data_IF_711082730936
#
_entry.id   IF_711082730936
#
_cell.length_a   1.000
_cell.length_b   1.000
_cell.length_c   1.000
_cell.angle_alpha   90.00
_cell.angle_beta   90.00
_cell.angle_gamma   90.00
#
_symmetry.space_group_name_H-M   'P 1'
#
loop_
_entity.id
_entity.type
_entity.pdbx_description
1 polymer ?
#
# COMPACT_ATOMS: atom_id res chain seq x y z
N UNK A 1 -8.13 -0.92 -29.11
CA UNK A 1 -8.94 -0.88 -27.72
C UNK A 1 -8.47 0.54 -27.15
N UNK A 2 -9.78 0.90 -26.68
CA UNK A 2 -9.53 1.66 -25.88
C UNK A 2 -8.37 1.65 -24.41
N UNK A 3 -8.27 3.21 -24.13
CA UNK A 3 -6.92 3.16 -23.06
C UNK A 3 -7.78 2.66 -21.86
N UNK A 4 -7.44 2.24 -21.38
CA UNK A 4 -8.05 1.43 -19.89
C UNK A 4 -7.99 2.36 -18.81
N UNK A 5 -9.32 2.34 -17.84
CA UNK A 5 -9.09 3.86 -16.95
C UNK A 5 -8.67 3.20 -15.89
N UNK A 6 -7.99 4.07 -15.01
CA UNK A 6 -6.84 4.04 -13.95
C UNK A 6 -7.48 4.51 -12.82
N UNK A 7 -7.50 3.32 -11.85
CA UNK A 7 -8.37 4.02 -10.11
C UNK A 7 -7.50 3.83 -9.11
N UNK A 8 -7.35 4.86 -8.28
CA UNK A 8 -7.99 6.40 -8.55
C UNK A 8 -7.00 6.98 -9.82
N UNK A 9 -7.52 7.96 -10.79
CA UNK A 9 -6.99 8.47 -11.48
C UNK A 9 -5.48 9.43 -11.06
N UNK A 10 -4.96 9.20 -11.66
CA UNK A 10 -3.67 9.95 -11.33
C UNK A 10 -3.76 11.39 -11.90
N UNK A 11 -2.49 12.27 -11.33
CA UNK A 11 -3.11 13.84 -11.95
C UNK A 11 -2.29 14.16 -13.16
N UNK A 12 -1.74 13.52 -13.89
CA UNK A 12 -1.04 14.01 -15.06
C UNK A 12 -0.95 12.44 -15.99
N UNK A 13 -2.04 12.36 -16.95
CA UNK A 13 -2.00 10.87 -17.75
C UNK A 13 -1.78 11.64 -19.18
N UNK A 14 -0.46 10.86 -19.88
CA UNK A 14 -0.45 11.18 -21.55
C UNK A 14 -0.27 9.68 -21.91
N UNK A 15 -1.28 9.01 -22.33
CA UNK A 15 -1.41 7.97 -22.98
C UNK A 15 -1.97 7.74 -24.40
N UNK A 16 -0.55 6.86 -25.48
CA UNK A 16 -1.71 6.52 -26.77
C UNK A 16 -1.64 5.35 -26.53
N UNK A 17 -2.47 5.44 -28.15
CA UNK A 17 -3.18 3.73 -28.42
C UNK A 17 -1.90 2.72 -28.56
N UNK A 18 -1.12 3.54 -29.19
CA UNK A 18 0.16 2.54 -29.40
C UNK A 18 0.89 1.57 -28.03
N UNK A 19 1.09 0.65 -28.09
CA UNK A 19 1.52 -0.66 -26.95
C UNK A 19 2.85 -0.71 -27.13
N UNK A 20 3.49 -1.15 -26.44
CA UNK A 20 4.63 -1.62 -26.26
C UNK A 20 4.51 -3.22 -26.29
N UNK A 21 5.34 -3.83 -26.60
CA UNK A 21 5.58 -5.47 -26.08
C UNK A 21 6.38 -5.69 -26.01
N UNK A 22 6.78 -6.73 -24.92
CA UNK A 22 8.20 -7.39 -24.34
C UNK A 22 8.32 -8.59 -24.51
N UNK A 23 8.38 -9.36 -25.85
CA UNK A 23 7.72 -10.95 -26.07
C UNK A 23 9.38 -12.08 -25.26
N UNK A 24 10.32 -11.31 -24.93
CA UNK A 24 10.97 -11.87 -23.89
C UNK A 24 11.08 -11.07 -22.52
N UNK A 25 10.43 -10.35 -22.21
CA UNK A 25 9.97 -9.46 -20.66
C UNK A 25 10.86 -8.54 -20.23
N UNK A 26 11.19 -9.09 -19.02
CA UNK A 26 11.92 -7.32 -18.81
C UNK A 26 13.09 -7.29 -17.54
N UNK A 27 14.19 -6.67 -18.38
CA UNK A 27 15.56 -6.75 -17.04
C UNK A 27 15.37 -5.60 -15.95
N UNK A 28 15.81 -6.12 -14.44
CA UNK A 28 15.49 -5.41 -14.19
C UNK A 28 16.87 -4.11 -13.63
N UNK A 29 16.60 -3.03 -13.71
CA UNK A 29 17.79 -2.35 -13.35
C UNK A 29 17.37 -0.95 -12.83
N UNK A 30 18.78 -0.02 -11.96
CA UNK A 30 18.73 1.06 -11.22
C UNK A 30 19.03 0.85 -9.91
N UNK A 31 17.76 0.60 -9.10
CA UNK A 31 17.51 0.52 -7.56
C UNK A 31 18.45 -1.40 -7.21
N UNK A 32 18.59 -1.11 -6.32
CA UNK A 32 19.90 -2.32 -6.00
C UNK A 32 18.54 -3.73 -5.32
N UNK A 33 17.91 -2.69 -4.46
CA UNK A 33 16.79 -3.40 -2.90
C UNK A 33 15.81 -3.02 -3.39
N UNK A 34 14.71 -3.16 -4.54
CA UNK A 34 13.80 -1.82 -4.92
C UNK A 34 12.34 -3.00 -3.94
N UNK A 35 11.22 -2.25 -3.22
CA UNK A 35 10.53 -2.73 -2.46
C UNK A 35 10.29 -4.27 -2.55
N UNK A 36 10.01 -4.65 -1.68
CA UNK A 36 8.96 -6.46 -2.06
C UNK A 36 8.12 -6.51 -2.30
N UNK A 37 7.28 -5.83 -1.79
CA UNK A 37 5.61 -6.20 -1.84
C UNK A 37 5.03 -5.63 -3.29
N UNK A 38 6.01 -4.33 -3.92
CA UNK A 38 5.61 -3.95 -4.75
C UNK A 38 6.69 -4.56 -6.02
N UNK A 39 7.96 -5.28 -5.69
CA UNK A 39 8.48 -6.30 -6.42
C UNK A 39 7.49 -7.66 -7.03
N UNK A 40 6.87 -7.39 -6.17
CA UNK A 40 5.82 -8.61 -6.14
C UNK A 40 4.48 -8.55 -6.81
N UNK A 41 3.71 -7.66 -6.64
CA UNK A 41 3.03 -7.00 -7.66
C UNK A 41 3.66 -6.78 -9.46
N UNK A 42 4.48 -6.10 -9.40
CA UNK A 42 5.37 -5.99 -10.59
C UNK A 42 5.51 -7.51 -11.44
N UNK A 43 6.08 -8.64 -10.71
CA UNK A 43 6.11 -9.56 -11.24
C UNK A 43 4.91 -10.70 -11.25
N UNK A 44 4.00 -9.54 -10.95
CA UNK A 44 2.74 -10.77 -11.35
C UNK A 44 2.11 -10.06 -12.88
N UNK A 45 2.37 -9.25 -13.26
CA UNK A 45 2.08 -8.50 -14.08
C UNK A 45 3.07 -8.34 -15.33
N UNK A 46 4.27 -8.52 -15.14
CA UNK A 46 5.23 -8.24 -15.67
C UNK A 46 6.28 -9.68 -15.95
N UNK A 47 6.43 -10.14 -16.89
CA UNK A 47 7.64 -11.38 -16.83
C UNK A 47 9.02 -11.08 -16.34
N UNK A 48 9.82 -10.85 -15.59
CA UNK A 48 10.88 -10.38 -15.21
C UNK A 48 11.77 -11.59 -15.46
N UNK A 49 13.05 -11.42 -16.28
CA UNK A 49 13.85 -12.34 -16.61
C UNK A 49 15.17 -11.79 -16.78
N UNK A 50 16.37 -12.51 -16.95
CA UNK A 50 17.55 -12.00 -17.02
C UNK A 50 17.72 -12.64 -18.58
N UNK A 51 16.94 -12.68 -19.78
CA UNK A 51 17.46 -12.66 -20.80
C UNK A 51 17.83 -11.37 -21.71
N UNK A 52 18.98 -11.55 -22.29
CA UNK A 52 19.57 -10.49 -22.88
C UNK A 52 18.85 -9.76 -24.07
N UNK A 53 17.94 -10.59 -24.80
CA UNK A 53 16.91 -9.68 -25.35
C UNK A 53 15.33 -8.91 -24.67
N UNK A 54 15.35 -9.02 -23.20
CA UNK A 54 14.39 -8.16 -22.51
C UNK A 54 14.72 -6.82 -22.58
N UNK A 55 13.31 -6.51 -22.50
CA UNK A 55 13.61 -4.63 -22.28
C UNK A 55 13.94 -4.34 -21.07
N UNK A 56 14.48 -3.42 -20.54
CA UNK A 56 14.71 -2.41 -19.65
C UNK A 56 13.22 -2.22 -18.80
N UNK A 57 13.37 -2.86 -17.21
CA UNK A 57 12.21 -2.27 -16.48
C UNK A 57 13.67 -1.31 -15.49
N UNK A 58 13.19 -0.29 -15.72
CA UNK A 58 14.53 0.82 -14.82
C UNK A 58 13.47 1.06 -13.53
N UNK A 59 14.16 0.95 -12.21
CA UNK A 59 13.46 1.71 -11.03
C UNK A 59 14.64 2.69 -10.56
N UNK A 60 14.07 3.83 -10.13
CA UNK A 60 14.87 5.27 -9.99
C UNK A 60 14.36 5.84 -8.71
N UNK A 61 15.50 6.84 -7.80
CA UNK A 61 14.41 7.68 -7.33
C UNK A 61 14.41 9.46 -7.98
N UNK A 62 13.85 9.61 -7.75
CA UNK A 62 12.76 11.04 -8.74
C UNK A 62 13.73 12.10 -7.81
N UNK A 63 14.23 12.96 -9.35
CA UNK A 63 15.67 13.74 -9.46
C UNK A 63 14.38 15.03 -9.42
N UNK A 64 13.49 15.07 -9.59
CA UNK A 64 12.65 16.37 -9.64
C UNK A 64 12.41 16.46 -8.07
N UNK A 65 12.57 17.77 -7.66
CA UNK A 65 12.50 18.06 -5.92
C UNK A 65 11.11 18.73 -6.16
N UNK A 66 10.08 19.13 -6.51
CA UNK A 66 8.58 19.93 -6.80
C UNK A 66 7.85 19.56 -5.25
N UNK A 67 7.70 20.11 -4.90
CA UNK A 67 6.70 19.63 -3.33
C UNK A 67 5.72 19.01 -3.55
N UNK A 68 5.19 18.74 -4.61
CA UNK A 68 4.15 17.67 -4.92
C UNK A 68 4.65 16.07 -5.46
N UNK A 69 6.30 16.22 -5.85
CA UNK A 69 7.30 14.84 -6.30
C UNK A 69 7.55 14.53 -4.54
N UNK A 70 7.55 15.24 -3.82
CA UNK A 70 8.43 14.71 -2.47
C UNK A 70 7.54 14.23 -1.23
N UNK A 71 5.85 14.29 -1.81
CA UNK A 71 5.49 13.92 -1.19
C UNK A 71 5.26 11.94 -1.13
N UNK A 72 4.75 11.28 0.00
CA UNK A 72 5.23 9.76 0.16
C UNK A 72 4.36 9.33 -0.93
N UNK A 73 4.44 8.14 -1.73
CA UNK A 73 4.15 7.32 -2.66
C UNK A 73 3.67 8.24 -4.11
N UNK A 74 4.76 9.91 -4.75
CA UNK A 74 4.78 9.88 -5.66
C UNK A 74 5.48 9.12 -6.87
N UNK A 75 5.24 8.99 -7.75
CA UNK A 75 6.22 8.63 -8.93
C UNK A 75 5.87 9.32 -10.10
N UNK A 76 6.94 9.18 -11.08
CA UNK A 76 6.71 8.86 -12.48
C UNK A 76 7.35 7.66 -13.08
N UNK A 77 5.85 7.50 -14.35
CA UNK A 77 5.93 5.91 -15.24
C UNK A 77 6.24 6.29 -16.64
N UNK A 78 6.81 6.17 -17.10
CA UNK A 78 7.39 6.27 -18.52
C UNK A 78 7.31 5.13 -19.30
N UNK A 79 6.89 4.87 -20.13
CA UNK A 79 6.59 3.27 -21.08
C UNK A 79 6.93 3.89 -22.51
N UNK A 80 8.17 3.10 -22.90
CA UNK A 80 8.43 3.60 -24.24
C UNK A 80 8.72 2.29 -24.95
N UNK A 81 8.57 2.35 -26.55
CA UNK A 81 8.73 0.89 -27.18
C UNK A 81 10.08 0.15 -26.47
N UNK A 82 10.59 0.68 -26.07
CA UNK A 82 12.50 0.26 -25.59
C UNK A 82 12.61 -0.34 -23.83
N UNK A 83 11.59 0.55 -23.05
CA UNK A 83 11.75 0.69 -21.64
C UNK A 83 10.79 0.82 -21.13
N UNK A 84 10.40 0.62 -19.95
CA UNK A 84 9.65 1.14 -18.52
C UNK A 84 10.74 1.93 -17.60
N UNK A 85 10.32 2.87 -17.55
CA UNK A 85 11.66 3.54 -16.19
C UNK A 85 10.15 4.45 -15.17
N UNK A 86 10.63 3.64 -14.00
CA UNK A 86 9.60 4.67 -13.20
C UNK A 86 10.61 5.06 -11.78
N UNK A 87 10.67 6.36 -11.90
CA UNK A 87 11.14 7.17 -11.00
C UNK A 87 10.21 7.35 -9.82
N UNK A 88 10.65 6.98 -8.56
CA UNK A 88 9.64 7.26 -6.98
C UNK A 88 10.57 8.25 -5.87
N UNK A 89 9.69 8.45 -4.99
CA UNK A 89 10.10 9.61 -3.84
C UNK A 89 10.15 8.33 -2.73
N UNK A 90 9.85 7.22 -2.88
CA UNK A 90 9.97 6.57 -2.00
C UNK A 90 9.07 5.26 -2.21
N UNK A 91 9.25 4.05 -1.10
CA UNK A 91 8.57 2.87 -1.41
C UNK A 91 7.38 2.17 -1.98
N UNK A 92 6.43 3.48 -1.02
CA UNK A 92 5.18 3.63 -1.31
C UNK A 92 4.37 4.36 -2.88
N UNK A 93 5.71 4.87 -3.56
CA UNK A 93 5.35 5.53 -4.79
C UNK A 93 5.80 3.97 -5.61
N UNK A 94 6.84 3.43 -5.37
CA UNK A 94 6.58 2.04 -6.12
C UNK A 94 5.64 1.27 -6.26
N UNK A 95 5.49 1.06 -5.26
CA UNK A 95 3.92 0.42 -4.93
C UNK A 95 2.81 0.96 -5.77
N UNK A 96 2.79 2.08 -5.98
CA UNK A 96 1.71 2.94 -6.37
C UNK A 96 1.88 2.63 -7.79
N UNK A 97 3.10 3.21 -8.08
CA UNK A 97 3.16 2.37 -9.92
C UNK A 97 3.01 1.22 -10.26
N UNK A 98 3.58 0.08 -9.19
CA UNK A 98 2.76 -0.81 -9.97
C UNK A 98 1.28 -1.17 -9.61
N UNK A 99 0.78 -0.55 -9.15
CA UNK A 99 -0.85 -0.83 -8.97
C UNK A 99 -1.22 -0.25 -10.43
N UNK A 100 -0.39 1.11 -10.91
CA UNK A 100 -1.29 1.39 -12.08
C UNK A 100 -0.57 0.81 -13.27
N UNK A 101 0.12 0.03 -13.21
CA UNK A 101 0.82 -1.30 -14.32
C UNK A 101 -0.18 -2.21 -14.40
N UNK A 102 -0.28 -3.11 -12.99
CA UNK A 102 -1.76 -3.67 -13.27
C UNK A 102 -2.80 -3.52 -14.07
N UNK A 103 -3.20 -2.27 -13.81
CA UNK A 103 -4.58 -1.16 -14.55
C UNK A 103 -4.14 -1.53 -16.00
N UNK A 104 -3.07 -0.95 -16.39
CA UNK A 104 -2.48 -0.64 -17.78
C UNK A 104 -2.62 -1.91 -18.41
N UNK A 105 -2.07 -3.53 -18.02
CA UNK A 105 -1.53 -4.12 -18.77
C UNK A 105 -2.68 -5.08 -19.11
N UNK A 106 -2.58 -5.37 -20.40
CA UNK A 106 -3.75 -6.11 -21.12
C UNK A 106 -2.29 -6.88 -22.15
N UNK A 107 -3.37 -8.68 -21.94
CA UNK A 107 -2.95 -9.43 -22.82
C UNK A 107 -3.07 -9.61 -23.91
N UNK A 108 -2.13 -9.64 -25.28
CA UNK A 108 -2.84 -9.62 -26.19
C UNK A 108 -2.92 -11.00 -26.83
N UNK A 109 -3.43 -11.67 -28.22
CA UNK A 109 -4.11 -12.42 -28.90
C UNK A 109 -2.96 -13.58 -28.75
N UNK A 110 -1.56 -13.42 -28.55
CA UNK A 110 -0.68 -14.04 -28.81
C UNK A 110 -0.39 -15.08 -27.03
N UNK A 111 -0.63 -13.77 -26.05
CA UNK A 111 -0.35 -14.37 -24.90
C UNK A 111 0.47 -13.57 -23.71
N UNK A 112 1.39 -12.44 -24.74
CA UNK A 112 1.98 -11.51 -24.22
C UNK A 112 1.38 -10.07 -23.31
N UNK A 113 2.00 -9.90 -22.56
CA UNK A 113 1.82 -8.70 -21.83
C UNK A 113 2.15 -7.67 -22.62
N UNK A 114 0.88 -6.51 -23.33
CA UNK A 114 1.40 -5.41 -23.70
C UNK A 114 1.14 -4.23 -22.80
N UNK A 115 1.32 -2.98 -22.76
CA UNK A 115 1.22 -1.63 -21.91
C UNK A 115 1.01 -0.54 -23.01
N UNK A 116 0.19 0.43 -22.83
CA UNK A 116 0.33 1.47 -23.46
C UNK A 116 1.14 2.46 -23.57
N UNK A 117 1.85 2.81 -24.22
CA UNK A 117 3.09 3.86 -24.44
C UNK A 117 2.47 5.74 -23.83
N UNK A 118 3.65 5.73 -23.08
CA UNK A 118 3.17 7.20 -22.53
C UNK A 118 3.62 7.67 -21.36
N UNK A 119 3.03 8.83 -20.71
CA UNK A 119 3.77 9.07 -19.35
C UNK A 119 2.49 9.11 -18.31
N UNK A 120 3.06 8.74 -17.19
CA UNK A 120 1.73 9.28 -16.15
C UNK A 120 2.71 9.74 -14.80
N UNK A 121 1.92 11.01 -14.27
CA UNK A 121 2.81 11.43 -13.08
C UNK A 121 1.85 11.23 -12.28
N UNK A 122 2.05 11.02 -10.64
CA UNK A 122 0.80 10.57 -9.63
C UNK A 122 1.60 11.10 -8.38
N UNK A 123 0.94 11.73 -7.57
CA UNK A 123 0.80 12.29 -6.22
C UNK A 123 -0.21 12.40 -5.27
N UNK A 124 -0.01 12.02 -4.05
CA UNK A 124 -1.75 12.13 -3.03
C UNK A 124 -1.11 13.49 -3.18
N UNK A 125 -2.84 13.80 -3.11
CA UNK A 125 -3.64 15.20 -2.67
C UNK A 125 -3.08 15.54 -1.26
N UNK A 126 -4.05 14.33 -0.08
CA UNK A 126 -3.69 14.37 0.72
C UNK A 126 -2.57 13.28 1.23
N UNK A 127 -2.26 13.86 3.07
CA UNK A 127 -1.55 12.64 3.22
C UNK A 127 -1.82 11.63 4.06
N UNK A 128 -3.13 11.59 4.49
CA UNK A 128 -4.23 9.98 5.02
C UNK A 128 -5.01 10.27 4.56
N UNK A 129 -5.03 8.78 3.55
CA UNK A 129 -6.33 8.41 2.68
C UNK A 129 -7.19 7.20 3.38
N UNK A 130 -7.98 6.70 3.42
CA UNK A 130 -8.58 5.50 4.29
C UNK A 130 -9.81 5.67 5.11
N UNK A 131 -9.76 4.91 6.18
CA UNK A 131 -10.75 4.75 7.15
C UNK A 131 -10.72 4.69 8.59
N UNK A 132 -11.84 5.00 9.26
CA UNK A 132 -12.06 4.38 11.05
C UNK A 132 -13.13 3.32 10.87
N UNK A 133 -12.77 2.26 11.04
CA UNK A 133 -13.50 1.55 11.84
C UNK A 133 -14.00 1.88 13.71
N UNK A 134 -14.99 2.64 13.54
CA UNK A 134 -15.23 2.63 15.20
C UNK A 134 -16.76 3.02 14.67
N UNK A 135 -17.28 2.67 13.97
CA UNK A 135 -19.01 2.94 13.85
C UNK A 135 -19.38 1.81 15.27
N UNK A 136 -20.83 2.45 14.60
CA UNK A 136 -21.90 1.50 15.64
C UNK A 136 -22.71 0.74 14.43
N UNK A 137 -22.65 -0.59 15.17
CA UNK A 137 -23.48 -1.89 14.39
C UNK A 137 -22.35 -2.81 14.41
N UNK A 138 -22.91 -4.20 13.14
CA UNK A 138 -22.08 -4.71 13.33
C UNK A 138 -20.40 -4.85 12.90
N UNK A 139 -19.18 -4.81 13.69
CA UNK A 139 -18.19 -4.77 13.13
C UNK A 139 -17.47 -5.35 12.21
N UNK A 140 -16.69 -5.31 11.13
CA UNK A 140 -16.49 -6.03 10.36
C UNK A 140 -15.39 -7.33 10.86
N UNK A 141 -16.29 -8.66 10.06
CA UNK A 141 -14.71 -9.77 10.46
C UNK A 141 -13.42 -9.23 10.15
N UNK A 142 -12.89 -10.66 10.64
CA UNK A 142 -11.57 -10.54 10.32
C UNK A 142 -10.75 -10.70 8.87
N UNK A 143 -12.19 -11.82 8.13
CA UNK A 143 -11.77 -11.94 6.58
C UNK A 143 -11.83 -10.11 5.59
N UNK A 144 -13.15 -9.52 6.23
CA UNK A 144 -13.80 -8.17 5.65
C UNK A 144 -12.04 -7.32 5.95
N UNK A 145 -11.90 -7.34 7.13
CA UNK A 145 -10.85 -6.39 7.48
C UNK A 145 -9.23 -6.83 6.64
N UNK A 146 -9.10 -7.90 6.30
CA UNK A 146 -8.00 -8.13 5.37
C UNK A 146 -8.06 -7.80 4.15
N UNK A 147 -9.32 -8.27 3.36
CA UNK A 147 -9.67 -7.52 1.95
C UNK A 147 -10.11 -6.15 2.16
N UNK A 148 -10.33 -5.44 2.96
CA UNK A 148 -10.08 -4.01 3.26
C UNK A 148 -8.51 -3.24 2.98
N UNK A 149 -7.45 -4.36 3.88
CA UNK A 149 -6.59 -3.65 3.40
C UNK A 149 -5.75 -3.94 1.94
N UNK A 150 -6.05 -4.83 1.49
CA UNK A 150 -5.81 -5.14 0.08
C UNK A 150 -6.52 -4.58 -1.01
N UNK A 151 -8.11 -4.12 -0.82
CA UNK A 151 -8.56 -2.87 -1.60
C UNK A 151 -7.88 -1.88 -1.51
N UNK A 152 -7.48 -1.39 -0.46
CA UNK A 152 -7.10 0.11 -0.16
C UNK A 152 -5.79 0.02 -0.55
N UNK A 153 -4.72 -0.72 -0.84
CA UNK A 153 -3.32 -1.09 -1.53
C UNK A 153 -3.81 -0.69 -2.96
N UNK A 154 -4.92 -1.33 -3.43
CA UNK A 154 -5.16 -0.80 -4.99
C UNK A 154 -5.43 0.26 -5.12
N UNK A 155 -6.53 0.84 -3.95
CA UNK A 155 -7.01 2.56 -3.96
C UNK A 155 -5.87 3.67 -3.75
N UNK A 156 -4.35 2.90 -3.84
CA UNK A 156 -3.66 3.92 -3.24
C UNK A 156 -4.27 3.95 -1.63
N UNK A 157 -4.82 3.97 -0.87
CA UNK A 157 -5.26 4.86 0.68
C UNK A 157 -3.81 3.96 1.25
N UNK A 158 -3.57 4.38 2.35
CA UNK A 158 -2.24 4.54 3.47
C UNK A 158 -2.81 4.28 4.66
N UNK A 159 -4.02 4.52 5.29
CA UNK A 159 -4.85 4.51 6.37
C UNK A 159 -6.12 3.81 7.24
N UNK A 160 -5.86 3.20 8.16
CA UNK A 160 -6.67 1.99 8.81
C UNK A 160 -6.74 2.57 10.09
N UNK A 161 -7.86 2.97 10.67
CA UNK A 161 -7.79 3.34 12.08
C UNK A 161 -8.46 2.63 12.69
N UNK A 162 -8.06 1.36 13.68
CA UNK A 162 -8.77 0.17 14.01
C UNK A 162 -9.02 0.90 15.47
N UNK A 163 -10.01 0.59 15.93
CA UNK A 163 -11.41 1.00 17.08
C UNK A 163 -12.89 0.09 16.88
N UNK A 164 -12.82 -0.95 16.98
CA UNK A 164 -14.27 -1.36 16.89
C UNK A 164 -15.20 -1.54 17.81
N UNK A 165 -16.05 -1.18 18.19
CA UNK A 165 -16.99 -0.85 19.30
C UNK A 165 -17.29 -2.27 19.96
N UNK A 166 -16.97 -3.51 19.12
CA UNK A 166 -17.09 -4.67 19.68
C UNK A 166 -15.55 -5.09 20.70
N UNK A 167 -14.66 -4.47 20.28
CA UNK A 167 -13.12 -4.73 20.93
C UNK A 167 -13.09 -4.21 22.34
N UNK A 168 -13.05 -5.07 23.11
CA UNK A 168 -12.99 -4.70 24.74
C UNK A 168 -11.50 -4.31 25.15
N UNK A 169 -10.54 -4.61 24.34
CA UNK A 169 -9.25 -4.37 24.59
C UNK A 169 -8.40 -3.21 23.84
N UNK A 170 -9.47 -3.02 23.17
CA UNK A 170 -9.05 -1.04 23.13
C UNK A 170 -9.92 0.24 23.93
N UNK A 171 -10.55 -0.43 24.65
CA UNK A 171 -11.44 0.45 25.60
C UNK A 171 -12.09 -0.26 26.73
N UNK A 172 -13.17 -0.07 27.51
CA UNK A 172 -13.35 -0.64 28.66
C UNK A 172 -14.12 -1.70 28.37
N UNK A 173 -13.86 -2.68 29.00
CA UNK A 173 -13.27 -2.67 30.61
C UNK A 173 -12.12 -3.38 30.38
N UNK A 174 -11.62 -3.35 29.37
CA UNK A 174 -10.27 -4.81 29.10
C UNK A 174 -8.92 -3.61 28.61
N UNK A 175 -9.14 -2.32 28.06
CA UNK A 175 -8.10 -1.38 27.58
C UNK A 175 -6.67 -1.75 28.13
N UNK A 176 -6.70 -2.36 29.93
CA UNK A 176 -5.51 -2.50 30.74
C UNK A 176 -5.00 -3.71 30.53
N UNK A 177 -5.62 -4.59 29.81
CA UNK A 177 -5.13 -6.42 30.07
C UNK A 177 -4.52 -6.63 28.59
N UNK A 178 -3.46 -7.16 28.50
CA UNK A 178 -3.26 -7.61 27.04
C UNK A 178 -4.47 -8.40 26.20
N UNK A 179 -4.18 -8.87 24.91
CA UNK A 179 -5.09 -9.32 23.91
C UNK A 179 -5.09 -10.52 24.32
N UNK A 180 -6.39 -11.58 24.38
CA UNK A 180 -6.13 -12.88 24.29
C UNK A 180 -5.22 -13.21 22.79
N UNK A 181 -4.63 -14.86 23.41
CA UNK A 181 -3.47 -15.19 22.10
C UNK A 181 -4.61 -15.39 20.81
N UNK A 182 -5.84 -15.26 20.77
CA UNK A 182 -6.37 -15.55 19.15
C UNK A 182 -6.53 -14.00 18.64
N UNK A 183 -7.25 -13.04 19.70
CA UNK A 183 -7.06 -11.70 18.90
C UNK A 183 -6.10 -11.19 18.56
N UNK A 184 -4.87 -11.47 19.31
CA UNK A 184 -3.45 -10.83 19.21
C UNK A 184 -2.85 -11.78 17.92
N UNK A 185 -3.35 -12.44 17.73
CA UNK A 185 -2.81 -13.09 16.47
C UNK A 185 -3.82 -12.68 15.28
N UNK A 186 -4.94 -12.34 15.31
CA UNK A 186 -5.71 -11.52 14.25
C UNK A 186 -5.07 -9.98 14.31
N UNK A 187 -4.62 -9.34 15.37
CA UNK A 187 -3.64 -8.20 15.08
C UNK A 187 -2.59 -8.22 14.51
N UNK A 188 -1.71 -9.39 14.80
CA UNK A 188 -0.72 -9.13 13.68
C UNK A 188 -0.73 -9.22 12.03
N UNK A 189 -1.79 -10.55 11.88
CA UNK A 189 -2.35 -10.72 10.58
C UNK A 189 -2.56 -9.25 9.98
N UNK A 190 -3.41 -8.33 11.00
CA UNK A 190 -3.67 -7.17 10.11
C UNK A 190 -2.58 -6.21 10.07
N UNK A 191 -1.41 -5.97 11.17
CA UNK A 191 -0.36 -5.29 10.99
C UNK A 191 0.10 -5.77 9.34
N UNK A 192 0.48 -7.07 9.75
CA UNK A 192 1.53 -7.71 8.39
C UNK A 192 0.80 -7.05 6.95
N UNK A 193 -1.05 -7.89 7.20
CA UNK A 193 -1.70 -7.39 5.72
C UNK A 193 -1.44 -5.94 4.92
N UNK A 194 -1.66 -4.93 6.41
CA UNK A 194 -1.60 -3.97 6.19
C UNK A 194 0.02 -2.57 5.76
N UNK A 195 0.78 -2.94 6.32
CA UNK A 195 2.42 -3.33 5.77
C UNK A 195 2.51 -3.79 4.23
N UNK A 196 2.33 -4.69 4.00
CA UNK A 196 2.28 -5.68 2.52
C UNK A 196 1.64 -5.01 1.31
N UNK A 197 0.41 -4.11 1.83
CA UNK A 197 -0.52 -2.92 0.81
C UNK A 197 0.04 -1.70 1.40
N UNK A 198 1.10 -1.55 2.03
CA UNK A 198 1.29 0.09 2.47
C UNK A 198 0.42 0.93 2.76
N UNK A 199 -0.64 0.17 3.60
CA UNK A 199 -1.19 1.10 4.40
C UNK A 199 -0.79 1.09 6.03
N UNK A 200 -0.90 1.53 6.78
CA UNK A 200 -0.92 2.32 8.43
C UNK A 200 -1.46 2.00 8.83
N UNK A 201 -1.41 0.80 9.93
CA UNK A 201 -2.40 0.13 10.76
C UNK A 201 -2.33 1.26 11.97
N UNK A 202 -3.45 1.76 12.45
CA UNK A 202 -3.34 2.89 13.55
C UNK A 202 -4.18 1.90 14.38
N UNK A 203 -3.42 1.95 15.58
CA UNK A 203 -4.23 1.04 16.72
C UNK A 203 -5.04 2.06 17.39
N UNK A 204 -6.42 2.19 17.37
CA UNK A 204 -6.90 3.80 18.58
C UNK A 204 -6.96 2.87 19.98
N UNK A 205 -6.64 3.76 20.87
CA UNK A 205 -7.46 3.42 22.23
C UNK A 205 -7.95 4.45 22.70
N UNK A 206 -9.02 3.77 23.50
CA UNK A 206 -10.39 4.49 24.06
C UNK A 206 -10.55 4.00 25.68
N UNK A 207 -9.54 4.89 26.72
CA UNK A 207 -10.08 4.39 28.09
C UNK A 207 -10.90 5.27 28.45
N UNK A 208 -11.43 6.96 28.39
CA UNK A 208 -12.32 7.63 28.00
C UNK A 208 -13.02 7.21 29.26
N UNK A 209 -14.10 5.77 29.94
CA UNK A 209 -15.42 5.73 30.30
C UNK A 209 -14.70 5.57 31.63
N UNK A 210 -13.73 4.85 32.32
CA UNK A 210 -12.82 4.72 33.66
C UNK A 210 -11.74 4.20 33.75
N UNK A 211 -10.69 5.45 33.33
CA UNK A 211 -9.70 5.46 33.01
C UNK A 211 -9.23 6.68 34.40
N UNK A 212 -8.75 6.23 35.44
CA UNK A 212 -8.32 7.39 36.41
C UNK A 212 -7.44 8.09 36.28
N UNK A 213 -6.99 9.12 36.99
CA UNK A 213 -5.87 10.14 36.52
C UNK A 213 -5.22 9.86 37.68
N UNK A 214 -4.87 8.57 37.96
CA UNK A 214 -3.54 7.66 38.59
C UNK A 214 -2.56 7.47 37.95
N UNK A 215 -0.99 7.37 38.82
CA UNK A 215 0.31 6.62 38.24
C UNK A 215 0.36 5.52 37.52
N UNK A 216 -0.92 4.40 38.47
CA UNK A 216 -1.16 3.45 38.00
C UNK A 216 -1.94 3.41 36.54
N UNK A 217 -2.62 4.23 36.20
CA UNK A 217 -3.27 3.85 34.70
C UNK A 217 -2.64 4.64 33.87
N UNK A 218 -1.43 5.98 34.04
CA UNK A 218 -0.64 6.14 33.15
C UNK A 218 0.20 5.52 33.26
N UNK A 219 1.08 4.34 34.20
CA UNK A 219 1.49 3.37 33.98
C UNK A 219 1.10 1.69 32.92
N UNK A 220 -0.65 1.64 33.02
CA UNK A 220 -1.01 0.44 32.49
C UNK A 220 -1.59 1.10 30.76
N UNK A 221 -1.56 2.67 30.56
CA UNK A 221 -1.47 2.99 29.24
C UNK A 221 -0.05 2.91 28.61
N UNK A 222 1.20 3.31 28.95
CA UNK A 222 2.07 3.06 28.42
C UNK A 222 1.99 1.51 28.56
N UNK A 223 1.85 0.69 29.24
CA UNK A 223 1.85 -0.98 29.33
C UNK A 223 1.46 -1.33 27.99
N UNK A 224 0.16 -0.75 27.79
CA UNK A 224 -0.59 -0.76 26.84
C UNK A 224 -0.05 -0.60 25.25
N UNK A 225 0.43 0.74 24.98
CA UNK A 225 1.22 0.58 23.99
C UNK A 225 2.28 -0.28 23.60
N UNK A 226 3.57 -0.44 24.71
CA UNK A 226 4.43 -1.56 24.61
C UNK A 226 4.13 -3.27 24.05
N UNK A 227 2.83 -3.43 24.63
CA UNK A 227 1.96 -4.59 23.98
C UNK A 227 1.57 -4.41 22.89
N UNK A 228 1.18 -3.47 22.39
CA UNK A 228 0.43 -3.11 20.95
C UNK A 228 2.08 -3.14 20.20
N UNK A 229 2.80 -2.05 20.20
CA UNK A 229 3.99 -2.54 20.08
C UNK A 229 4.69 -3.95 19.76
N UNK A 230 5.02 -4.43 20.89
CA UNK A 230 5.10 -6.44 20.59
C UNK A 230 4.63 -6.88 19.84
N UNK A 231 3.14 -6.95 19.33
CA UNK A 231 2.18 -7.23 18.16
C UNK A 231 2.85 -6.72 17.10
N UNK A 232 3.06 -5.70 16.95
CA UNK A 232 3.48 -5.19 15.57
C UNK A 232 3.27 -3.89 14.86
N UNK A 233 2.31 -3.25 15.62
CA UNK A 233 1.74 -2.22 15.61
C UNK A 233 2.81 -0.83 15.72
N UNK A 234 2.68 0.02 14.87
CA UNK A 234 3.81 1.62 14.76
C UNK A 234 3.05 2.78 14.88
N UNK A 235 1.52 2.65 14.47
CA UNK A 235 0.84 4.03 14.94
C UNK A 235 -0.31 3.58 16.03
N UNK A 236 -0.30 4.89 16.43
CA UNK A 236 -1.74 4.93 17.86
C UNK A 236 -2.20 6.24 17.24
#
# INVERSE_FOLDING_TARGET
>A
NPLPAIHPQPQEVTLSTNRMKAPHGFTLSGMQHPDDDAMRLIRQTLSITDNSEALPLKITSLEDRTPELKRSGAYLLVITPEEIDIAISDSRGLFYAAQTLQQLAQTDGQGNTTLPLGVIKDYPDVAYRGTVEGFYGDPWSHTDRIEQLRFYGKMKMNTYIYGPKDDPYHSSPNWRKPYPEKEAAQIKDLVKEAAANKVDFVWAIHPGLDIKWTDEDRMNVLNKFGMMYDLGVRSF
#
